data_IF_828728863951
#
_entry.id   IF_828728863951
#
_cell.length_a   1.000
_cell.length_b   1.000
_cell.length_c   1.000
_cell.angle_alpha   90.00
_cell.angle_beta   90.00
_cell.angle_gamma   90.00
#
_symmetry.space_group_name_H-M   'P 1'
#
loop_
_entity.id
_entity.type
_entity.pdbx_description
1 polymer ?
#
# COMPACT_ATOMS: atom_id res chain seq x y z
N UNK A 1 -43.59 -18.74 18.99
CA UNK A 1 -43.81 -18.83 17.69
C UNK A 1 -41.76 -19.10 17.87
N UNK A 2 -42.08 -19.90 16.90
CA UNK A 2 -40.13 -20.64 16.33
C UNK A 2 -39.44 -20.54 17.31
N UNK A 3 -39.38 -21.94 18.07
CA UNK A 3 -37.51 -22.54 18.46
C UNK A 3 -37.48 -22.77 17.11
N UNK A 4 -36.11 -22.81 16.96
CA UNK A 4 -34.94 -23.28 15.72
C UNK A 4 -33.47 -23.68 17.10
N UNK A 5 -33.95 -24.77 17.43
CA UNK A 5 -33.04 -26.03 17.72
C UNK A 5 -32.13 -26.01 16.82
N UNK A 6 -30.23 -25.56 16.88
CA UNK A 6 -29.25 -26.25 16.03
C UNK A 6 -29.06 -27.15 16.58
N UNK A 7 -28.97 -28.11 15.60
CA UNK A 7 -28.76 -29.65 15.92
C UNK A 7 -27.30 -29.53 14.92
N UNK A 8 -26.68 -29.87 16.24
CA UNK A 8 -25.09 -30.35 15.53
C UNK A 8 -24.88 -31.47 15.02
N UNK A 9 -24.55 -31.55 13.63
CA UNK A 9 -24.27 -32.70 12.76
C UNK A 9 -22.74 -32.87 13.17
N UNK A 10 -22.01 -34.20 13.28
CA UNK A 10 -20.88 -34.57 13.34
C UNK A 10 -20.34 -34.95 12.26
N UNK A 11 -19.43 -33.74 11.87
CA UNK A 11 -18.91 -33.96 10.31
C UNK A 11 -18.36 -32.43 9.66
N UNK A 12 -18.80 -31.24 10.05
CA UNK A 12 -18.39 -30.56 9.44
C UNK A 12 -16.88 -29.71 10.65
N UNK A 13 -15.41 -29.85 10.04
CA UNK A 13 -14.61 -28.89 10.00
C UNK A 13 -15.27 -27.67 10.24
N UNK A 14 -14.44 -27.03 10.92
CA UNK A 14 -14.60 -25.80 11.59
C UNK A 14 -13.75 -24.69 10.84
N UNK A 15 -14.94 -24.19 8.97
CA UNK A 15 -14.55 -23.87 8.78
C UNK A 15 -14.32 -22.21 9.43
N UNK A 16 -13.37 -21.96 10.10
CA UNK A 16 -13.18 -20.57 9.79
C UNK A 16 -12.76 -19.87 8.82
N UNK A 17 -13.97 -18.52 9.21
CA UNK A 17 -14.06 -17.32 7.65
C UNK A 17 -13.06 -16.77 8.30
N UNK A 18 -11.43 -17.34 8.02
CA UNK A 18 -10.87 -16.59 7.71
C UNK A 18 -11.43 -15.18 6.90
N UNK A 19 -11.49 -14.10 7.34
CA UNK A 19 -12.28 -12.31 5.90
C UNK A 19 -10.51 -12.99 5.08
N UNK A 20 -10.73 -13.92 3.88
CA UNK A 20 -9.70 -13.75 2.92
C UNK A 20 -9.29 -12.28 3.10
N UNK A 21 -8.01 -12.37 3.15
CA UNK A 21 -6.93 -11.25 2.45
C UNK A 21 -7.24 -11.14 0.87
N UNK A 22 -8.52 -10.86 0.58
CA UNK A 22 -8.24 -10.59 -1.13
C UNK A 22 -7.05 -9.44 -1.16
N UNK A 23 -5.38 -9.91 -1.21
CA UNK A 23 -4.92 -9.11 -1.64
C UNK A 23 -5.15 -9.46 -2.74
N UNK A 24 -5.69 -8.71 -3.40
CA UNK A 24 -6.03 -8.58 -5.38
C UNK A 24 -4.60 -8.42 -5.85
N UNK A 25 -4.53 -9.35 -6.05
CA UNK A 25 -3.53 -10.14 -6.79
C UNK A 25 -2.16 -9.31 -7.54
N UNK A 26 -0.94 -9.44 -6.88
CA UNK A 26 0.33 -8.77 -6.98
C UNK A 26 0.16 -7.67 -7.73
N UNK A 27 -0.29 -6.73 -6.63
CA UNK A 27 -0.39 -5.04 -7.04
C UNK A 27 1.33 -4.95 -7.42
N UNK A 28 1.13 -4.03 -8.94
CA UNK A 28 2.82 -4.53 -9.32
C UNK A 28 3.37 -3.86 -8.70
N UNK A 29 4.68 -4.11 -8.63
CA UNK A 29 6.31 -3.62 -8.17
C UNK A 29 5.90 -2.14 -8.09
N UNK A 30 6.34 -1.44 -7.00
CA UNK A 30 6.04 0.03 -6.98
C UNK A 30 7.36 0.48 -8.08
N UNK A 31 8.47 -0.04 -7.70
CA UNK A 31 9.42 0.15 -8.97
C UNK A 31 8.59 0.14 -10.11
N UNK A 32 7.89 -0.27 -11.05
CA UNK A 32 6.96 -0.48 -12.29
C UNK A 32 6.08 0.75 -12.64
N UNK A 33 5.98 1.41 -11.06
CA UNK A 33 4.49 2.33 -11.16
C UNK A 33 4.70 3.65 -11.82
N UNK A 34 3.89 3.86 -12.97
CA UNK A 34 4.08 5.14 -13.60
C UNK A 34 3.10 6.27 -12.79
N UNK A 35 3.44 8.04 -13.39
CA UNK A 35 3.28 9.09 -12.42
C UNK A 35 1.50 8.56 -12.41
N UNK A 36 0.70 8.18 -13.01
CA UNK A 36 -0.93 7.86 -12.93
C UNK A 36 -0.80 7.14 -11.60
N UNK A 37 -0.26 5.74 -11.48
CA UNK A 37 -0.58 4.62 -10.58
C UNK A 37 0.28 5.64 -9.27
N UNK A 38 1.11 6.71 -9.08
CA UNK A 38 1.49 7.21 -8.00
C UNK A 38 0.31 8.34 -7.78
N UNK A 39 0.03 9.33 -8.20
CA UNK A 39 -1.35 9.68 -8.49
C UNK A 39 -2.71 9.05 -7.42
N UNK A 40 -2.68 8.16 -7.79
CA UNK A 40 -4.04 7.19 -8.10
C UNK A 40 -3.52 6.37 -6.06
N UNK A 41 -2.04 6.26 -6.08
CA UNK A 41 -1.83 5.92 -4.27
C UNK A 41 -2.12 7.51 -3.86
N UNK A 42 -1.67 8.45 -3.99
CA UNK A 42 -1.70 9.65 -3.37
C UNK A 42 -3.08 9.45 -2.65
N UNK A 43 -4.11 9.50 -3.71
CA UNK A 43 -5.68 9.94 -3.41
C UNK A 43 -6.18 8.69 -2.74
N UNK A 44 -6.00 7.19 -2.43
CA UNK A 44 -5.99 6.31 -1.66
C UNK A 44 -5.64 6.77 -0.03
N UNK A 45 -4.18 7.41 0.28
CA UNK A 45 -3.35 7.16 1.10
C UNK A 45 -3.35 8.65 1.64
N UNK A 46 -3.48 9.63 0.87
CA UNK A 46 -3.93 11.18 1.29
C UNK A 46 -5.06 11.88 0.65
N UNK A 47 -6.01 11.28 1.09
CA UNK A 47 -7.14 12.19 0.48
C UNK A 47 -7.32 13.47 1.07
N UNK A 48 -6.97 13.98 2.26
CA UNK A 48 -7.38 15.00 2.50
C UNK A 48 -6.77 16.42 1.98
N UNK A 49 -5.71 16.55 1.43
CA UNK A 49 -4.55 17.38 0.80
C UNK A 49 -4.42 16.58 -0.59
N UNK A 50 -5.32 16.30 -1.20
CA UNK A 50 -4.74 14.99 -2.41
C UNK A 50 -4.57 15.93 -3.44
N UNK A 51 -4.83 17.49 -3.65
CA UNK A 51 -4.91 18.03 -4.77
C UNK A 51 -3.69 19.08 -4.71
N UNK A 52 -3.28 19.33 -3.50
CA UNK A 52 -1.89 19.96 -2.91
C UNK A 52 -0.49 19.02 -3.62
N UNK A 53 -0.97 17.67 -2.95
CA UNK A 53 0.33 16.59 -3.41
C UNK A 53 -0.21 15.96 -4.66
N UNK A 54 -0.80 15.92 -5.59
CA UNK A 54 -0.86 15.64 -6.90
C UNK A 54 -0.49 16.48 -7.35
N UNK A 55 -0.59 18.24 -7.40
CA UNK A 55 -0.46 19.10 -8.18
C UNK A 55 1.46 19.00 -7.75
N UNK A 56 2.34 18.69 -6.77
CA UNK A 56 3.79 19.25 -6.74
C UNK A 56 3.99 17.56 -7.29
N UNK A 57 3.79 16.72 -7.17
CA UNK A 57 3.92 14.90 -7.62
C UNK A 57 4.04 15.02 -9.46
N UNK A 58 2.84 15.35 -9.99
CA UNK A 58 2.69 15.75 -11.20
C UNK A 58 3.50 16.67 -11.86
N UNK A 59 3.82 17.76 -10.85
CA UNK A 59 4.87 19.38 -11.41
C UNK A 59 6.65 18.28 -11.37
N UNK A 60 6.34 17.23 -10.98
CA UNK A 60 8.12 17.05 -10.75
C UNK A 60 7.98 15.50 -11.38
N UNK A 61 7.25 15.24 -12.10
CA UNK A 61 6.89 14.03 -12.71
C UNK A 61 7.25 12.86 -12.06
N UNK A 62 6.61 12.49 -10.91
CA UNK A 62 7.34 11.51 -10.07
C UNK A 62 6.69 10.20 -9.88
N UNK A 63 7.44 9.10 -10.36
CA UNK A 63 7.61 7.92 -10.72
C UNK A 63 7.69 6.94 -9.55
N UNK A 64 7.05 5.42 -9.30
CA UNK A 64 7.39 4.83 -8.58
C UNK A 64 8.93 4.63 -7.75
N UNK A 65 9.66 4.99 -9.02
CA UNK A 65 11.23 4.36 -8.72
C UNK A 65 11.77 5.63 -7.86
N UNK A 66 11.02 6.95 -8.42
CA UNK A 66 11.12 8.16 -7.23
C UNK A 66 10.46 7.69 -5.80
N UNK A 67 9.43 7.66 -5.99
CA UNK A 67 8.42 7.89 -4.77
C UNK A 67 8.94 6.92 -3.57
N UNK A 68 9.88 5.91 -3.92
CA UNK A 68 10.44 4.77 -2.80
C UNK A 68 11.75 5.44 -2.72
N UNK A 69 12.41 6.04 -3.02
CA UNK A 69 13.60 7.15 -2.73
C UNK A 69 13.13 8.28 -1.78
N UNK A 70 12.20 9.06 -1.44
CA UNK A 70 11.30 10.45 -1.07
C UNK A 70 12.29 10.10 0.90
N UNK A 71 12.39 11.30 0.77
CA UNK A 71 12.18 11.56 2.57
C UNK A 71 11.59 12.62 2.91
N UNK A 72 11.93 13.31 4.20
CA UNK A 72 11.37 14.85 3.99
C UNK A 72 12.38 16.13 3.74
N UNK A 73 13.25 15.57 3.42
CA UNK A 73 14.09 16.82 2.93
C UNK A 73 13.90 16.60 1.34
N UNK A 74 13.85 15.66 0.41
CA UNK A 74 12.98 15.93 -0.51
C UNK A 74 11.94 16.31 -0.99
N UNK A 75 10.71 16.05 -0.05
CA UNK A 75 9.44 16.47 -0.07
C UNK A 75 9.44 18.21 0.03
N UNK A 76 10.75 18.47 1.09
CA UNK A 76 10.55 20.12 1.51
C UNK A 76 10.72 20.74 0.40
N UNK A 77 12.15 20.15 -0.43
CA UNK A 77 12.58 21.27 -1.95
C UNK A 77 11.65 20.32 -2.78
N UNK A 78 10.95 19.80 -3.13
CA UNK A 78 9.61 19.77 -3.89
C UNK A 78 8.48 20.87 -4.00
N UNK A 79 8.32 21.52 -2.57
CA UNK A 79 7.22 22.15 -2.63
C UNK A 79 6.49 21.63 -1.02
N UNK A 80 6.45 21.12 -0.63
CA UNK A 80 5.71 20.79 0.51
C UNK A 80 6.45 20.98 2.11
N UNK A 81 6.19 22.06 1.85
CA UNK A 81 6.96 23.06 3.06
C UNK A 81 6.39 22.94 4.57
N UNK A 82 4.96 22.75 4.40
CA UNK A 82 4.39 22.41 5.78
C UNK A 82 4.49 21.33 6.35
N UNK A 83 4.97 21.30 7.65
CA UNK A 83 5.67 19.80 8.64
C UNK A 83 4.53 18.96 8.77
N UNK A 84 3.15 19.52 8.71
CA UNK A 84 2.20 18.86 9.32
C UNK A 84 1.77 17.33 7.76
N UNK A 85 2.08 18.56 6.33
CA UNK A 85 1.67 17.87 5.17
C UNK A 85 2.65 16.65 5.07
N UNK A 86 3.80 17.48 5.31
CA UNK A 86 5.76 16.32 4.56
C UNK A 86 5.48 15.19 5.88
N UNK A 87 5.14 15.42 6.75
CA UNK A 87 5.19 14.32 7.88
C UNK A 87 4.17 13.20 7.24
N UNK A 88 2.59 13.75 6.97
CA UNK A 88 1.31 12.81 6.66
C UNK A 88 1.70 11.74 4.91
N UNK A 89 2.78 12.53 4.15
CA UNK A 89 3.01 11.99 3.07
C UNK A 89 4.98 11.08 3.16
N UNK A 90 5.36 11.38 4.43
CA UNK A 90 6.60 10.48 4.30
C UNK A 90 6.09 9.41 5.14
N UNK A 91 5.29 9.37 6.07
CA UNK A 91 4.76 8.52 6.83
C UNK A 91 3.57 7.12 5.75
N UNK A 92 3.53 7.57 4.67
CA UNK A 92 2.99 7.02 3.88
C UNK A 92 3.47 6.68 2.71
N UNK A 93 4.81 6.96 2.92
CA UNK A 93 5.65 6.52 1.72
C UNK A 93 7.02 5.89 2.71
N UNK A 94 6.67 5.83 3.28
CA UNK A 94 7.68 4.78 4.79
C UNK A 94 6.76 3.35 4.71
N UNK A 95 5.53 3.70 5.16
CA UNK A 95 4.95 2.53 5.02
C UNK A 95 4.79 1.55 3.99
N UNK A 96 4.66 2.17 2.84
CA UNK A 96 5.37 2.22 1.26
C UNK A 96 6.19 0.83 1.06
N UNK A 97 7.28 1.81 1.41
CA UNK A 97 8.73 0.82 1.57
C UNK A 97 8.63 -0.18 1.95
N UNK A 98 8.32 -0.09 3.37
CA UNK A 98 7.93 -1.54 4.20
C UNK A 98 7.70 -2.21 3.89
N UNK A 99 6.35 -2.48 3.03
CA UNK A 99 5.63 -3.23 2.18
C UNK A 99 6.29 -4.19 0.97
N UNK A 100 7.02 -2.98 0.53
CA UNK A 100 7.85 -3.44 -0.39
C UNK A 100 8.93 -4.39 -0.10
N UNK A 101 10.08 -4.26 0.63
CA UNK A 101 10.66 -4.92 1.27
C UNK A 101 10.27 -6.51 1.58
N UNK A 102 9.07 -6.45 2.35
CA UNK A 102 8.33 -7.49 3.08
C UNK A 102 7.97 -8.51 1.81
N UNK A 103 7.78 -7.45 0.59
CA UNK A 103 7.55 -8.65 -0.59
C UNK A 103 8.78 -9.33 -0.97
N UNK A 104 9.64 -8.14 -1.24
CA UNK A 104 10.84 -8.78 -1.92
C UNK A 104 11.74 -10.28 -1.00
N UNK A 105 11.19 -9.31 -0.15
CA UNK A 105 12.07 -11.00 0.91
C UNK A 105 11.05 -12.35 0.85
N UNK A 106 9.76 -12.11 0.92
CA UNK A 106 8.89 -12.94 0.41
C UNK A 106 9.36 -13.87 -1.00
N UNK A 107 9.56 -12.99 -2.19
CA UNK A 107 9.72 -13.47 -2.98
C UNK A 107 11.28 -14.25 -3.30
N UNK A 108 12.24 -13.56 -2.32
CA UNK A 108 13.50 -14.29 -2.58
C UNK A 108 13.74 -15.74 -1.76
N UNK A 109 12.86 -15.72 -0.86
CA UNK A 109 12.92 -16.99 -0.09
C UNK A 109 11.63 -18.26 -0.70
N UNK A 110 11.17 -17.53 -1.82
CA UNK A 110 10.09 -18.52 -2.70
C UNK A 110 11.04 -19.11 -3.93
N UNK A 111 12.31 -18.15 -4.28
CA UNK A 111 13.07 -18.17 -5.46
C UNK A 111 13.83 -19.40 -4.91
N UNK A 112 14.32 -19.33 -4.00
CA UNK A 112 15.71 -20.28 -3.07
C UNK A 112 14.77 -21.69 -3.06
N UNK A 113 14.06 -21.87 -2.99
CA UNK A 113 12.97 -23.41 -2.78
C UNK A 113 13.04 -24.22 -4.47
N UNK A 114 13.49 -23.49 -5.55
CA UNK A 114 13.20 -23.79 -6.95
C UNK A 114 14.69 -24.02 -7.30
N UNK A 115 15.93 -24.61 -6.30
CA UNK A 115 16.69 -24.86 -6.79
C UNK A 115 17.52 -26.01 -6.02
#
# INVERSE_FOLDING_TARGET
>A
MCHVTVTLRPGEALAVYHPSPTLSGLSRPVVLWTQQDVCRWLKKHCPHNYLSYVEVFSHHAITGRALVRLNGEKLCRMGIVQEALRQEVLQQVLQLQVQEEVRNLQQLSRGERHT
#
